data_IF_895209012325
#
_entry.id   IF_895209012325
#
_cell.length_a   1.000
_cell.length_b   1.000
_cell.length_c   1.000
_cell.angle_alpha   90.00
_cell.angle_beta   90.00
_cell.angle_gamma   90.00
#
_symmetry.space_group_name_H-M   'P 1'
#
loop_
_entity.id
_entity.type
_entity.pdbx_description
1 polymer ?
#
# COMPACT_ATOMS: atom_id res chain seq x y z
N UNK A 1 44.27 46.00 -10.35
CA UNK A 1 43.70 44.97 -10.22
C UNK A 1 43.52 43.71 -8.92
N UNK A 2 44.32 44.18 -8.49
CA UNK A 2 43.47 43.43 -6.83
C UNK A 2 42.41 43.37 -6.07
N UNK A 3 41.71 44.85 -6.66
CA UNK A 3 40.57 45.30 -5.98
C UNK A 3 39.23 44.28 -6.78
N UNK A 4 39.15 44.07 -7.77
CA UNK A 4 38.66 43.65 -9.17
C UNK A 4 38.52 41.73 -8.70
N UNK A 5 39.96 41.26 -8.83
CA UNK A 5 40.12 40.10 -8.39
C UNK A 5 39.18 39.98 -6.74
N UNK A 6 38.97 40.40 -5.69
CA UNK A 6 38.65 40.83 -4.79
C UNK A 6 36.48 40.48 -4.66
N UNK A 7 36.54 41.74 -5.43
CA UNK A 7 35.43 41.94 -6.04
C UNK A 7 34.37 40.15 -6.70
N UNK A 8 35.27 39.92 -7.66
CA UNK A 8 34.80 38.72 -8.23
C UNK A 8 34.94 37.53 -7.48
N UNK A 9 35.91 37.25 -6.76
CA UNK A 9 35.82 36.21 -5.66
C UNK A 9 34.54 36.51 -3.92
N UNK A 10 34.34 37.76 -3.75
CA UNK A 10 33.15 37.89 -3.36
C UNK A 10 31.64 37.28 -4.12
N UNK A 11 32.16 37.63 -5.71
CA UNK A 11 30.68 37.41 -6.09
C UNK A 11 30.17 36.13 -6.53
N UNK A 12 31.36 35.14 -6.72
CA UNK A 12 31.99 33.73 -6.88
C UNK A 12 31.03 33.09 -5.39
N UNK A 13 31.43 33.17 -4.73
CA UNK A 13 31.15 32.65 -2.77
C UNK A 13 29.88 33.18 -2.50
N UNK A 14 29.27 34.58 -2.96
CA UNK A 14 27.78 34.69 -2.69
C UNK A 14 26.76 34.03 -3.59
N UNK A 15 27.24 33.72 -4.77
CA UNK A 15 26.55 32.92 -6.23
C UNK A 15 26.42 31.56 -5.33
N UNK A 16 28.02 30.91 -4.85
CA UNK A 16 28.35 29.45 -4.34
C UNK A 16 26.97 29.02 -2.84
N UNK A 17 27.17 30.45 -2.22
CA UNK A 17 26.34 30.01 -0.90
C UNK A 17 24.63 30.20 -1.27
N UNK A 18 24.23 30.84 -1.90
CA UNK A 18 22.79 30.84 -2.28
C UNK A 18 22.64 29.53 -3.01
N UNK A 19 23.19 29.31 -4.30
CA UNK A 19 23.37 27.96 -4.83
C UNK A 19 22.85 26.67 -4.01
N UNK A 20 23.57 26.70 -2.53
CA UNK A 20 23.97 25.70 -1.69
C UNK A 20 22.75 25.62 -1.03
N UNK A 21 21.95 26.79 -0.48
CA UNK A 21 20.75 27.17 0.11
C UNK A 21 19.34 26.97 -0.85
N UNK A 22 19.54 27.53 -2.29
CA UNK A 22 18.59 26.62 -2.81
C UNK A 22 18.27 25.25 -3.15
N UNK A 23 19.67 24.63 -3.40
CA UNK A 23 19.19 22.95 -3.35
C UNK A 23 18.68 22.62 -2.22
N UNK A 24 19.01 23.28 -0.56
CA UNK A 24 18.39 22.80 0.34
C UNK A 24 16.98 23.04 0.38
N UNK A 25 16.33 23.68 -0.13
CA UNK A 25 15.13 24.50 -0.30
C UNK A 25 14.46 23.15 -1.31
N UNK A 26 15.05 23.15 -2.46
CA UNK A 26 14.83 22.15 -3.23
C UNK A 26 14.29 20.80 -3.06
N UNK A 27 15.06 20.29 -2.24
CA UNK A 27 15.74 18.95 -1.34
C UNK A 27 14.62 19.06 -0.77
N UNK A 28 14.49 19.84 0.21
CA UNK A 28 12.78 20.10 1.21
C UNK A 28 12.12 20.15 0.78
N UNK A 29 11.51 21.19 -0.49
CA UNK A 29 10.09 20.64 -0.72
C UNK A 29 9.90 19.36 -1.55
N UNK A 30 10.87 18.96 -2.21
CA UNK A 30 10.61 17.45 -2.90
C UNK A 30 10.30 16.61 -1.70
N UNK A 31 10.93 16.41 -0.30
CA UNK A 31 10.52 15.91 0.81
C UNK A 31 9.37 15.82 1.34
N UNK A 32 9.09 17.22 1.20
CA UNK A 32 7.63 17.60 1.69
C UNK A 32 6.89 17.37 0.74
N UNK A 33 6.95 17.17 -1.25
CA UNK A 33 6.10 16.41 -1.22
C UNK A 33 5.63 14.82 -1.88
N UNK A 34 6.98 14.77 -1.58
CA UNK A 34 6.88 12.95 -1.37
C UNK A 34 6.14 12.47 -0.32
N UNK A 35 6.38 13.45 0.54
CA UNK A 35 5.23 12.71 1.79
C UNK A 35 4.27 12.84 2.16
N UNK A 36 3.67 13.94 1.29
CA UNK A 36 2.37 14.01 1.53
C UNK A 36 1.64 13.34 -0.01
N UNK A 37 2.51 12.79 -0.75
CA UNK A 37 2.08 12.28 -2.13
C UNK A 37 1.77 10.54 -1.34
N UNK A 38 2.87 10.04 -0.31
CA UNK A 38 2.66 9.00 0.31
C UNK A 38 1.62 9.06 0.94
N UNK A 39 1.33 9.80 1.97
CA UNK A 39 0.05 9.92 3.22
C UNK A 39 -0.69 9.86 2.48
N UNK A 40 -1.12 10.35 0.68
CA UNK A 40 -2.44 10.35 0.49
C UNK A 40 -2.73 9.12 -0.28
N UNK A 41 -1.55 8.01 -1.08
CA UNK A 41 -1.76 6.75 -1.16
C UNK A 41 -1.68 6.11 -0.18
N UNK A 42 -1.37 6.44 0.95
CA UNK A 42 -1.21 5.03 2.55
C UNK A 42 -2.99 5.54 2.79
N UNK A 43 -3.10 6.52 2.84
CA UNK A 43 -4.80 6.41 2.78
C UNK A 43 -5.86 6.14 1.96
N UNK A 44 -5.90 6.39 1.12
CA UNK A 44 -6.70 5.49 -0.16
C UNK A 44 -6.18 4.39 -0.38
N UNK A 45 -5.41 3.62 0.00
CA UNK A 45 -5.02 2.29 -0.05
C UNK A 45 -5.23 1.67 0.90
N UNK A 46 -5.87 1.88 2.62
CA UNK A 46 -6.41 1.65 3.48
C UNK A 46 -7.85 1.34 3.46
N UNK A 47 -8.59 2.37 3.01
CA UNK A 47 -9.81 2.62 2.41
C UNK A 47 -10.10 2.10 1.93
N UNK A 48 -9.76 1.26 0.13
CA UNK A 48 -9.70 0.68 -0.71
C UNK A 48 -9.89 -0.89 -0.37
N UNK A 49 -8.30 -0.95 0.24
CA UNK A 49 -8.36 -2.62 0.60
C UNK A 49 -9.17 -3.11 1.38
N UNK A 50 -9.73 -1.94 2.50
CA UNK A 50 -10.45 -2.41 3.74
C UNK A 50 -11.96 -2.50 2.89
N UNK A 51 -12.43 -2.08 1.75
CA UNK A 51 -13.73 -1.89 1.18
C UNK A 51 -13.76 -3.34 -0.02
N UNK A 52 -12.48 -3.55 -0.06
CA UNK A 52 -12.35 -4.78 -0.57
C UNK A 52 -12.09 -6.34 -0.47
N UNK A 53 -11.57 -6.29 1.10
CA UNK A 53 -11.24 -7.36 2.02
C UNK A 53 -12.65 -8.18 2.06
N UNK A 54 -12.47 -9.24 2.57
CA UNK A 54 -13.50 -9.85 3.16
C UNK A 54 -13.25 -9.92 4.76
N UNK A 55 -12.55 -9.78 5.41
CA UNK A 55 -12.14 -9.51 6.44
C UNK A 55 -12.03 -8.62 7.19
N UNK A 56 -12.72 -8.25 7.88
CA UNK A 56 -12.91 -6.56 7.99
C UNK A 56 -11.52 -6.58 9.24
N UNK A 57 -11.07 -7.70 10.36
CA UNK A 57 -10.15 -7.57 11.14
C UNK A 57 -8.76 -8.02 10.79
N UNK A 58 -8.90 -8.09 9.28
CA UNK A 58 -7.31 -8.93 8.56
C UNK A 58 -6.16 -8.03 8.89
N UNK A 59 -6.18 -6.51 9.12
CA UNK A 59 -5.46 -6.13 9.07
C UNK A 59 -5.90 -4.81 10.35
N UNK A 60 -4.86 -3.71 10.59
CA UNK A 60 -5.38 -2.30 11.52
C UNK A 60 -4.84 -1.67 10.20
N UNK A 61 -3.81 -1.53 9.48
CA UNK A 61 -3.34 -0.04 9.05
C UNK A 61 -2.08 -1.26 7.96
N UNK A 62 -2.35 -0.22 6.68
CA UNK A 62 -1.24 0.00 5.80
C UNK A 62 -0.52 1.07 5.98
N UNK A 63 0.80 0.93 5.90
CA UNK A 63 1.97 2.29 5.94
C UNK A 63 2.95 1.98 4.83
N UNK A 64 3.34 2.88 3.96
CA UNK A 64 4.54 3.02 3.42
C UNK A 64 5.44 3.81 3.72
N UNK A 65 7.03 3.59 3.89
CA UNK A 65 7.80 3.84 4.78
C UNK A 65 8.43 4.90 3.33
N UNK A 66 9.88 5.12 3.96
CA UNK A 66 10.25 6.19 2.98
C UNK A 66 10.78 5.45 1.65
N UNK A 67 11.54 4.22 1.61
CA UNK A 67 11.85 3.76 0.45
C UNK A 67 10.97 2.91 -0.45
N UNK A 68 9.92 3.26 0.12
CA UNK A 68 8.49 3.14 -0.81
C UNK A 68 8.41 1.72 -0.71
N UNK A 69 8.42 0.67 0.25
CA UNK A 69 7.89 -0.47 1.12
C UNK A 69 6.97 -0.34 1.69
N UNK A 70 6.24 -0.83 1.38
CA UNK A 70 4.65 -1.30 1.97
C UNK A 70 4.46 -2.19 3.05
N UNK A 71 3.92 -1.81 4.47
CA UNK A 71 3.95 -2.37 5.33
C UNK A 71 2.17 -3.33 5.68
N UNK A 72 2.11 -3.92 6.32
CA UNK A 72 0.84 -4.66 6.37
C UNK A 72 1.21 -5.07 8.06
N UNK A 73 0.30 -3.98 8.93
CA UNK A 73 0.03 -4.01 10.34
C UNK A 73 -1.13 -4.93 10.72
N UNK A 74 -1.44 -5.99 11.46
CA UNK A 74 -2.22 -6.66 11.98
C UNK A 74 -2.37 -6.25 13.76
N UNK A 75 -3.57 -5.71 14.52
CA UNK A 75 -3.58 -5.60 16.05
C UNK A 75 -3.37 -7.29 16.51
N UNK A 76 -2.36 -7.57 17.18
CA UNK A 76 -2.22 -8.77 17.67
C UNK A 76 -2.34 -8.43 19.36
N UNK A 77 -3.16 -9.55 19.71
CA UNK A 77 -2.80 -9.91 21.40
C UNK A 77 -1.86 -10.40 22.19
N UNK A 78 -0.96 -9.86 23.10
CA UNK A 78 0.44 -10.59 23.34
C UNK A 78 0.08 -10.40 24.62
N UNK A 79 0.84 -11.52 25.11
CA UNK A 79 0.55 -11.76 26.30
C UNK A 79 1.74 -11.15 26.68
N UNK A 80 1.13 -10.08 27.89
CA UNK A 80 2.18 -9.47 28.96
C UNK A 80 3.91 -10.50 29.28
N UNK A 81 3.65 -11.19 30.17
CA UNK A 81 4.60 -12.41 29.97
C UNK A 81 5.89 -12.68 28.76
N UNK A 82 5.12 -12.99 27.62
CA UNK A 82 5.55 -13.28 26.60
C UNK A 82 7.14 -11.51 25.99
N UNK A 83 6.38 -10.29 26.57
CA UNK A 83 6.62 -8.94 26.04
C UNK A 83 7.78 -9.03 26.74
N UNK A 84 7.45 -9.14 28.36
CA UNK A 84 8.54 -9.12 29.55
C UNK A 84 9.75 -10.28 29.03
N UNK A 85 9.40 -11.83 28.17
CA UNK A 85 10.58 -12.34 28.03
C UNK A 85 11.28 -11.98 26.55
N UNK A 86 10.68 -11.24 26.05
CA UNK A 86 11.51 -10.67 24.79
C UNK A 86 12.66 -9.72 24.95
N UNK A 87 12.06 -8.80 26.35
CA UNK A 87 12.88 -7.66 26.95
C UNK A 87 14.28 -8.22 27.87
N UNK A 88 14.28 -9.52 28.05
CA UNK A 88 15.42 -9.85 29.34
C UNK A 88 16.48 -9.48 28.83
N UNK A 89 17.03 -9.39 27.42
CA UNK A 89 18.11 -9.16 27.17
C UNK A 89 18.63 -7.92 27.79
N UNK A 90 17.15 -6.86 28.00
CA UNK A 90 17.96 -5.40 28.31
C UNK A 90 18.31 -4.36 27.34
N UNK A 91 17.65 -4.95 26.08
CA UNK A 91 17.51 -4.18 24.53
C UNK A 91 16.57 -5.00 24.07
N UNK A 92 16.35 -3.74 22.84
CA UNK A 92 14.95 -4.29 21.76
C UNK A 92 15.04 -4.95 21.11
N UNK A 93 16.46 -5.27 20.54
CA UNK A 93 16.95 -6.40 19.75
C UNK A 93 15.85 -7.19 19.47
N UNK A 94 15.63 -8.91 20.22
CA UNK A 94 14.64 -9.72 20.38
C UNK A 94 13.41 -9.25 19.65
N UNK A 95 13.08 -8.50 20.73
CA UNK A 95 11.71 -7.61 21.12
C UNK A 95 11.25 -7.07 19.39
N UNK A 96 12.25 -6.38 18.67
CA UNK A 96 11.95 -5.81 17.78
C UNK A 96 11.98 -6.83 16.56
N UNK A 97 13.10 -7.90 16.67
CA UNK A 97 13.01 -9.32 15.27
C UNK A 97 11.66 -9.77 15.53
N UNK A 98 11.23 -10.51 17.10
CA UNK A 98 9.81 -11.02 16.89
C UNK A 98 8.23 -10.20 16.73
N UNK A 99 8.47 -8.61 16.79
CA UNK A 99 7.27 -7.82 16.92
C UNK A 99 7.24 -6.73 15.92
N UNK A 100 8.80 -6.54 15.51
CA UNK A 100 8.59 -5.27 14.51
C UNK A 100 8.88 -3.93 14.73
N UNK A 101 9.73 -3.01 14.23
CA UNK A 101 9.83 -1.67 15.16
C UNK A 101 9.09 -0.95 14.95
N UNK A 102 7.22 -0.79 14.29
CA UNK A 102 6.56 -0.31 14.69
C UNK A 102 5.67 -0.73 16.10
N UNK A 103 6.18 -2.03 16.43
CA UNK A 103 5.13 -2.70 17.58
C UNK A 103 5.93 -1.99 18.79
N UNK A 104 7.44 -1.77 18.62
CA UNK A 104 8.51 -1.52 19.68
C UNK A 104 7.83 -0.22 20.00
N UNK A 105 8.08 0.90 18.52
CA UNK A 105 7.72 2.08 18.81
C UNK A 105 6.40 2.33 19.60
N UNK A 106 6.10 1.41 19.54
CA UNK A 106 3.75 1.77 19.80
C UNK A 106 3.92 1.56 21.38
N UNK A 107 4.89 0.36 21.75
CA UNK A 107 5.36 0.30 23.41
C UNK A 107 6.00 1.24 24.08
N UNK A 108 6.99 1.61 23.30
CA UNK A 108 7.61 3.10 23.74
C UNK A 108 6.90 4.40 24.23
N UNK A 109 5.85 4.98 23.01
CA UNK A 109 5.07 5.52 22.89
C UNK A 109 3.99 5.39 24.61
N UNK A 110 3.33 4.55 24.23
CA UNK A 110 2.27 4.29 25.06
C UNK A 110 2.77 4.09 26.95
N UNK A 111 3.92 3.84 26.94
CA UNK A 111 4.61 3.86 28.29
C UNK A 111 5.89 5.09 28.28
N UNK A 112 5.95 5.95 27.51
CA UNK A 112 6.88 6.81 27.44
C UNK A 112 8.48 6.61 28.22
N UNK A 113 8.64 5.42 27.63
CA UNK A 113 9.78 4.87 28.19
C UNK A 113 10.74 4.86 26.82
N UNK A 114 11.87 4.81 27.07
CA UNK A 114 13.48 4.73 26.19
C UNK A 114 13.98 3.95 26.42
N UNK A 115 14.24 2.97 27.16
CA UNK A 115 14.93 1.71 27.28
C UNK A 115 14.18 0.31 27.40
N UNK A 116 15.03 -0.86 27.02
CA UNK A 116 13.77 -1.86 27.08
C UNK A 116 13.99 -2.57 28.59
N UNK A 117 14.84 -2.24 29.57
CA UNK A 117 14.81 -2.26 31.06
C UNK A 117 13.69 -1.15 31.33
N UNK A 118 13.37 -0.35 31.29
CA UNK A 118 12.24 0.40 31.84
C UNK A 118 11.30 0.30 31.50
N UNK A 119 11.05 -0.58 30.47
CA UNK A 119 9.61 -0.74 29.62
C UNK A 119 9.65 -2.56 30.34
N UNK A 120 10.49 -3.29 30.52
CA UNK A 120 10.28 -4.59 31.15
C UNK A 120 9.70 -4.05 32.52
N UNK A 121 10.45 -3.08 33.39
CA UNK A 121 9.78 -2.82 34.89
C UNK A 121 8.28 -2.57 34.91
N UNK A 122 8.02 -1.71 33.75
CA UNK A 122 6.80 -1.19 33.79
C UNK A 122 5.81 -2.08 33.66
N UNK A 123 5.97 -3.19 32.39
CA UNK A 123 4.82 -4.19 31.51
C UNK A 123 5.23 -5.26 33.23
N UNK A 124 6.28 -4.95 33.68
CA UNK A 124 6.14 -6.64 35.41
C UNK A 124 4.96 -6.01 36.34
N UNK A 125 4.94 -4.57 36.37
CA UNK A 125 4.20 -3.56 37.17
C UNK A 125 2.94 -3.97 37.25
N UNK A 126 2.16 -3.82 35.68
CA UNK A 126 0.92 -3.31 35.33
C UNK A 126 0.48 -4.77 35.62
N UNK A 127 -1.36 -4.95 35.90
CA UNK A 127 -1.91 -5.25 35.98
C UNK A 127 -2.61 -6.68 34.89
N UNK A 128 -2.52 -5.14 33.51
CA UNK A 128 -2.95 -6.18 32.50
C UNK A 128 -2.21 -7.49 31.49
N UNK A 129 -2.99 -8.74 31.73
CA UNK A 129 -2.71 -9.77 31.41
C UNK A 129 -2.44 -10.02 29.48
N UNK A 130 -2.88 -8.71 29.00
CA UNK A 130 -2.73 -9.16 27.53
C UNK A 130 -2.84 -6.99 27.11
N UNK A 131 -1.34 -7.27 25.83
CA UNK A 131 -1.53 -5.73 24.98
C UNK A 131 -1.45 -6.08 23.70
N UNK A 132 -2.43 -4.98 23.30
CA UNK A 132 -2.62 -5.36 21.56
C UNK A 132 -1.65 -4.41 21.07
N UNK A 133 -0.79 -5.07 20.19
CA UNK A 133 0.00 -3.95 19.41
C UNK A 133 0.09 -4.41 17.72
N UNK A 134 -0.04 -3.18 17.14
CA UNK A 134 0.67 -3.26 15.75
C UNK A 134 1.37 -4.15 15.26
N UNK A 135 1.22 -5.24 15.36
CA UNK A 135 2.65 -6.31 14.86
C UNK A 135 2.60 -6.35 13.28
N UNK A 136 3.51 -5.68 12.46
CA UNK A 136 4.35 -6.14 11.08
C UNK A 136 3.42 -7.96 10.97
N UNK A 137 3.04 -8.53 9.26
CA UNK A 137 2.54 -9.74 8.65
C UNK A 137 3.15 -9.56 7.33
N UNK A 138 4.46 -10.49 7.31
CA UNK A 138 4.53 -10.79 6.06
C UNK A 138 3.42 -10.78 5.35
N UNK A 139 3.35 -10.28 4.30
CA UNK A 139 2.81 -10.55 2.37
C UNK A 139 3.02 -11.93 2.38
N UNK A 140 4.00 -13.03 2.73
CA UNK A 140 3.79 -14.19 1.80
C UNK A 140 2.64 -14.90 2.93
N UNK A 141 1.95 -14.47 3.76
CA UNK A 141 0.80 -14.55 4.52
C UNK A 141 -0.56 -14.41 4.20
N UNK A 142 -0.41 -13.59 2.87
CA UNK A 142 -1.67 -13.42 2.65
C UNK A 142 -2.18 -14.45 1.44
N UNK A 143 -3.28 -14.85 1.05
CA UNK A 143 -3.85 -15.91 0.18
C UNK A 143 -3.62 -15.00 -1.01
N UNK A 144 -3.49 -16.47 -2.36
CA UNK A 144 -3.44 -14.96 -3.78
C UNK A 144 -4.40 -14.38 -4.18
N UNK A 145 -5.76 -14.43 -3.40
CA UNK A 145 -6.92 -13.65 -3.09
C UNK A 145 -6.39 -12.47 -3.19
N UNK A 146 -5.94 -12.47 -1.92
CA UNK A 146 -5.78 -11.39 -0.86
C UNK A 146 -4.57 -10.37 -1.56
N UNK A 147 -3.88 -10.88 -1.98
CA UNK A 147 -2.68 -10.51 -2.91
C UNK A 147 -2.94 -9.92 -3.94
N UNK A 148 -3.75 -10.52 -5.28
CA UNK A 148 -4.54 -9.78 -5.72
C UNK A 148 -5.21 -8.15 -6.15
N UNK A 149 -6.06 -8.47 -4.68
CA UNK A 149 -6.91 -7.25 -3.99
C UNK A 149 -6.01 -6.08 -3.22
N UNK A 150 -4.86 -6.53 -2.68
CA UNK A 150 -4.13 -5.59 -2.34
C UNK A 150 -3.22 -4.95 -3.46
N UNK A 151 -2.99 -5.41 -4.60
CA UNK A 151 -2.46 -4.82 -5.91
C UNK A 151 -3.22 -3.88 -6.57
N UNK A 152 -4.71 -4.62 -6.30
CA UNK A 152 -5.64 -3.75 -7.36
C UNK A 152 -6.07 -2.37 -6.14
N UNK A 153 -6.26 -2.44 -4.87
CA UNK A 153 -6.11 -1.86 -3.79
C UNK A 153 -5.07 -0.61 -4.00
N UNK A 154 -3.72 -0.77 -3.94
CA UNK A 154 -2.45 -0.06 -4.03
C UNK A 154 -2.52 0.91 -6.08
N UNK A 155 -2.44 0.15 -7.04
CA UNK A 155 -2.80 0.84 -7.71
C UNK A 155 -3.69 1.54 -8.13
N UNK A 156 -5.17 1.37 -7.91
CA UNK A 156 -5.95 2.32 -7.28
C UNK A 156 -5.86 3.49 -6.58
N UNK A 157 -5.07 3.51 -5.34
CA UNK A 157 -5.09 4.51 -4.63
C UNK A 157 -3.84 5.45 -5.06
N UNK A 158 -2.79 4.86 -6.08
CA UNK A 158 -2.18 5.47 -7.04
C UNK A 158 -2.94 5.99 -8.20
N UNK A 159 -3.43 5.49 -8.98
CA UNK A 159 -4.57 6.56 -9.58
C UNK A 159 -4.93 7.27 -9.33
N UNK A 160 -5.63 7.50 -8.06
CA UNK A 160 -6.50 8.71 -7.41
C UNK A 160 -5.34 9.94 -7.41
N UNK A 161 -4.48 9.21 -7.32
CA UNK A 161 -3.35 10.74 -7.00
C UNK A 161 -2.79 11.58 -8.16
N UNK A 162 -3.45 10.61 -9.51
CA UNK A 162 -2.49 10.92 -11.06
C UNK A 162 -3.90 12.29 -11.01
N UNK A 163 -3.16 13.13 -11.68
CA UNK A 163 -3.96 14.29 -12.51
C UNK A 163 -4.58 14.03 -13.92
N UNK A 164 -4.07 13.39 -14.39
CA UNK A 164 -4.14 12.36 -15.94
C UNK A 164 -4.55 11.61 -15.42
N UNK A 165 -6.10 11.19 -16.28
CA UNK A 165 -7.15 9.96 -16.27
C UNK A 165 -5.86 8.94 -17.19
N UNK A 166 -5.57 8.12 -16.06
CA UNK A 166 -4.61 7.19 -17.19
C UNK A 166 -5.48 5.67 -17.49
N UNK A 167 -5.38 4.82 -18.10
CA UNK A 167 -6.28 3.54 -18.65
C UNK A 167 -5.89 2.62 -17.25
N UNK A 168 -6.69 1.92 -17.02
CA UNK A 168 -6.34 1.29 -15.88
C UNK A 168 -6.55 -0.45 -17.02
N UNK A 169 -5.53 -1.11 -16.72
CA UNK A 169 -5.34 -2.32 -17.65
C UNK A 169 -5.18 -3.39 -16.58
N UNK A 170 -5.77 -4.77 -16.52
CA UNK A 170 -6.15 -5.45 -15.38
C UNK A 170 -6.38 -7.06 -16.27
N UNK A 171 -5.34 -7.33 -16.46
CA UNK A 171 -5.65 -9.08 -16.86
C UNK A 171 -6.06 -9.68 -15.52
N UNK A 172 -6.76 -10.85 -15.95
CA UNK A 172 -7.55 -12.06 -14.98
C UNK A 172 -7.88 -11.33 -13.73
N UNK A 173 -8.79 -10.45 -13.19
CA UNK A 173 -8.79 -9.86 -12.36
C UNK A 173 -9.71 -10.87 -11.34
N UNK A 174 -10.04 -11.50 -11.71
CA UNK A 174 -11.07 -12.26 -10.75
C UNK A 174 -10.22 -14.10 -10.73
N UNK A 175 -9.13 -14.32 -11.36
CA UNK A 175 -7.74 -15.30 -10.89
C UNK A 175 -7.82 -15.33 -9.25
N UNK A 176 -8.09 -17.38 -8.94
CA UNK A 176 -7.59 -17.38 -8.02
C UNK A 176 -8.79 -16.34 -6.76
N UNK A 177 -9.50 -16.01 -6.91
CA UNK A 177 -10.62 -14.56 -6.06
C UNK A 177 -12.04 -15.89 -5.91
N UNK A 178 -12.31 -16.08 -4.09
CA UNK A 178 -13.54 -16.24 -4.33
C UNK A 178 -15.08 -15.57 -4.72
N UNK A 179 -16.24 -15.97 -4.90
CA UNK A 179 -17.74 -15.66 -5.20
C UNK A 179 -17.65 -14.65 -4.46
N UNK A 180 -17.26 -13.84 -2.82
CA UNK A 180 -17.51 -12.68 -2.23
C UNK A 180 -16.94 -12.02 -2.41
N UNK A 181 -15.40 -12.34 -2.72
CA UNK A 181 -14.33 -11.00 -2.96
C UNK A 181 -14.49 -10.44 -4.45
N UNK A 182 -15.41 -11.72 -5.63
CA UNK A 182 -15.31 -11.39 -7.11
C UNK A 182 -16.82 -10.03 -6.60
N UNK A 183 -17.47 -10.51 -5.78
CA UNK A 183 -19.00 -8.91 -5.92
C UNK A 183 -18.23 -8.12 -5.32
N UNK A 184 -17.64 -8.03 -4.58
CA UNK A 184 -16.63 -6.63 -3.86
C UNK A 184 -16.16 -6.28 -4.89
N UNK A 185 -15.20 -6.85 -5.72
CA UNK A 185 -14.17 -6.40 -6.79
C UNK A 185 -15.55 -5.70 -7.61
N UNK A 186 -16.57 -5.57 -8.08
CA UNK A 186 -17.28 -5.64 -8.90
C UNK A 186 -18.10 -4.41 -8.47
N UNK A 187 -18.29 -4.88 -7.27
CA UNK A 187 -19.26 -3.16 -6.65
C UNK A 187 -18.40 -1.77 -6.47
N UNK A 188 -17.41 -2.05 -5.42
CA UNK A 188 -17.14 -1.19 -4.84
C UNK A 188 -15.80 -0.97 -5.72
N UNK A 189 -14.76 -1.95 -6.45
CA UNK A 189 -13.66 -1.30 -7.26
C UNK A 189 -13.91 -1.23 -8.77
N UNK A 190 -14.98 -1.41 -9.54
CA UNK A 190 -14.88 -1.65 -11.36
C UNK A 190 -16.27 -0.65 -11.33
N UNK A 191 -17.37 -0.51 -10.54
CA UNK A 191 -18.19 0.43 -10.47
C UNK A 191 -17.63 2.21 -10.05
N UNK A 192 -16.48 2.08 -9.31
CA UNK A 192 -16.14 3.41 -8.86
C UNK A 192 -14.92 3.88 -9.52
N UNK A 193 -14.42 2.86 -9.90
CA UNK A 193 -12.96 3.26 -10.78
C UNK A 193 -13.69 4.96 -12.09
N UNK A 194 -12.58 5.56 -11.65
CA UNK A 194 -13.28 6.84 -12.75
C UNK A 194 -12.41 6.64 -14.08
N UNK A 195 -13.08 6.71 -15.31
CA UNK A 195 -11.13 7.01 -16.34
C UNK A 195 -11.95 5.55 -17.39
N UNK A 196 -11.02 5.25 -18.09
CA UNK A 196 -10.80 3.86 -19.25
C UNK A 196 -10.47 2.52 -18.23
N UNK A 197 -11.61 1.74 -18.18
CA UNK A 197 -10.73 0.82 -18.03
C UNK A 197 -10.70 -0.70 -18.86
N UNK A 198 -9.50 -1.36 -18.70
CA UNK A 198 -9.24 -2.50 -19.89
C UNK A 198 -9.67 -3.35 -18.98
N UNK A 199 -10.21 -4.16 -18.93
CA UNK A 199 -10.66 -5.83 -18.46
C UNK A 199 -9.87 -7.02 -19.88
N UNK A 200 -9.07 -7.97 -19.27
CA UNK A 200 -8.49 -9.19 -20.23
C UNK A 200 -8.80 -10.19 -19.35
N UNK A 201 -9.71 -10.90 -19.78
CA UNK A 201 -10.53 -12.43 -18.79
C UNK A 201 -10.73 -13.31 -19.83
N UNK A 202 -11.19 -14.81 -19.08
CA UNK A 202 -11.33 -15.66 -19.62
C UNK A 202 -12.63 -15.75 -19.41
N UNK A 203 -13.56 -16.90 -20.34
CA UNK A 203 -15.13 -17.34 -20.03
C UNK A 203 -15.25 -17.96 -18.61
N UNK A 204 -13.99 -18.42 -18.08
CA UNK A 204 -14.16 -19.40 -16.55
C UNK A 204 -14.05 -17.77 -15.62
N UNK A 205 -13.67 -16.93 -15.76
CA UNK A 205 -13.20 -15.45 -14.78
C UNK A 205 -14.87 -14.81 -14.61
N UNK A 206 -15.16 -14.64 -16.00
CA UNK A 206 -16.35 -13.34 -16.13
C UNK A 206 -17.51 -14.25 -16.29
N UNK A 207 -18.28 -14.86 -15.64
CA UNK A 207 -19.99 -15.36 -15.63
C UNK A 207 -20.84 -14.32 -16.48
N UNK A 208 -21.81 -14.70 -16.86
CA UNK A 208 -22.93 -13.87 -17.68
C UNK A 208 -23.50 -13.19 -16.44
N UNK A 209 -23.49 -13.01 -15.41
CA UNK A 209 -24.09 -12.32 -14.17
C UNK A 209 -23.15 -11.73 -13.77
N UNK A 210 -21.71 -11.33 -13.93
CA UNK A 210 -20.88 -10.26 -13.57
C UNK A 210 -20.88 -9.57 -14.81
N UNK A 211 -21.06 -10.29 -16.47
CA UNK A 211 -21.11 -8.78 -17.36
C UNK A 211 -22.62 -8.24 -17.01
N UNK A 212 -23.74 -8.68 -16.93
CA UNK A 212 -25.10 -8.22 -16.20
C UNK A 212 -24.48 -7.36 -15.51
N UNK A 213 -24.47 -7.54 -13.95
CA UNK A 213 -24.03 -6.39 -12.92
C UNK A 213 -23.13 -5.49 -13.13
N UNK A 214 -22.51 -5.58 -14.69
CA UNK A 214 -21.18 -4.32 -14.93
C UNK A 214 -22.06 -3.47 -16.19
N UNK A 215 -23.13 -4.08 -16.70
CA UNK A 215 -23.48 -3.81 -17.70
C UNK A 215 -23.91 -2.29 -18.49
N UNK A 216 -24.03 -1.52 -17.73
CA UNK A 216 -24.61 0.23 -17.40
C UNK A 216 -22.99 0.72 -17.54
N UNK A 217 -21.90 0.04 -17.72
CA UNK A 217 -20.79 0.64 -17.54
C UNK A 217 -19.39 -0.23 -18.45
N UNK A 218 -19.97 -1.41 -19.06
CA UNK A 218 -19.42 -1.70 -20.40
C UNK A 218 -19.55 -1.17 -21.60
N UNK A 219 -19.19 0.16 -22.58
CA UNK A 219 -19.16 0.38 -23.62
C UNK A 219 -18.57 -0.63 -24.73
N UNK A 220 -17.93 -1.24 -24.78
CA UNK A 220 -17.08 -1.97 -25.53
C UNK A 220 -16.89 -3.72 -25.00
N UNK A 221 -17.45 -4.72 -26.11
CA UNK A 221 -16.83 -6.16 -25.58
C UNK A 221 -16.37 -6.97 -26.63
N UNK A 222 -15.09 -7.37 -26.12
CA UNK A 222 -14.61 -8.04 -27.90
C UNK A 222 -13.78 -9.39 -27.11
N UNK A 223 -14.45 -10.82 -27.83
CA UNK A 223 -13.78 -11.99 -28.16
C UNK A 223 -12.64 -11.73 -28.98
N UNK A 224 -11.64 -12.71 -28.64
CA UNK A 224 -10.53 -12.51 -28.98
C UNK A 224 -10.15 -14.23 -29.08
N UNK A 225 -10.05 -14.48 -30.95
CA UNK A 225 -10.36 -15.87 -30.83
C UNK A 225 -9.25 -16.28 -31.71
N UNK A 226 -8.43 -17.56 -31.40
CA UNK A 226 -7.24 -17.75 -32.38
C UNK A 226 -7.77 -19.27 -33.49
N UNK A 227 -7.73 -18.55 -34.62
CA UNK A 227 -8.46 -18.77 -35.81
C UNK A 227 -6.98 -20.31 -36.76
N UNK A 228 -7.61 -21.12 -37.32
CA UNK A 228 -6.83 -22.19 -37.67
C UNK A 228 -5.38 -21.97 -38.65
N UNK A 229 -6.13 -20.47 -39.35
CA UNK A 229 -4.73 -19.67 -39.76
C UNK A 229 -3.82 -18.98 -39.37
N UNK A 230 -3.43 -19.64 -37.87
CA UNK A 230 -2.86 -19.33 -36.97
C UNK A 230 -2.81 -17.74 -36.94
N UNK A 231 -3.93 -16.96 -36.97
CA UNK A 231 -4.10 -15.56 -36.40
C UNK A 231 -5.18 -15.29 -35.17
N UNK A 232 -4.96 -14.21 -34.73
CA UNK A 232 -6.30 -14.00 -33.80
C UNK A 232 -6.93 -12.99 -34.45
N UNK A 233 -8.30 -13.29 -34.29
CA UNK A 233 -9.12 -12.37 -34.51
C UNK A 233 -10.18 -12.02 -34.25
N UNK A 234 -10.47 -11.08 -34.26
CA UNK A 234 -11.15 -10.02 -33.23
C UNK A 234 -12.77 -10.52 -33.54
N UNK A 235 -13.89 -10.53 -32.42
CA UNK A 235 -14.77 -10.01 -32.52
C UNK A 235 -15.76 -9.01 -31.73
N UNK A 236 -16.23 -7.96 -32.34
CA UNK A 236 -16.77 -6.90 -31.23
C UNK A 236 -17.73 -7.65 -30.98
N UNK A 237 -18.67 -6.97 -29.78
CA UNK A 237 -20.04 -7.87 -28.74
C UNK A 237 -20.49 -8.39 -28.90
N UNK A 238 -19.42 -9.29 -28.97
CA UNK A 238 -19.70 -10.77 -28.53
C UNK A 238 -19.13 -11.53 -27.59
N UNK A 239 -19.57 -11.94 -26.62
CA UNK A 239 -18.60 -12.62 -25.21
C UNK A 239 -19.16 -14.22 -25.67
N UNK A 240 -18.13 -14.71 -24.60
CA UNK A 240 -18.33 -16.41 -24.62
C UNK A 240 -20.00 -16.81 -24.51
N UNK A 241 -20.75 -17.99 -25.76
CA UNK A 241 -21.86 -18.29 -25.27
C UNK A 241 -21.37 -19.43 -24.33
N UNK A 242 -22.37 -19.28 -23.05
CA UNK A 242 -22.31 -20.77 -22.02
C UNK A 242 -23.47 -21.31 -22.10
#
# INVERSE_FOLDING_TARGET
NLKKAFEEQLKVHSVSAVSGKTLLLLEDLQNTLYSNLIQRVESDLNKKFQELIRKKNFFSRIYIDKSFTVHILRNEKINKIDLVSLLRTGNFSVATSALGDVAIASLRERYSVDSAIELRETLSAETVEQIILPVEISKDRLSSGEKQIFVMSLYWAIMNQSKNELPFIIDTPFARIDTEHRANITEYFFKKLTGQLLILSTDEELSNNHLEAMRDQISHVYMLEYGQDKRTHIRENQYFEV
#
